data_IF_880620556826
#
_entry.id   IF_880620556826
#
_cell.length_a   1.000
_cell.length_b   1.000
_cell.length_c   1.000
_cell.angle_alpha   90.00
_cell.angle_beta   90.00
_cell.angle_gamma   90.00
#
_symmetry.space_group_name_H-M   'P 1'
#
loop_
_entity.id
_entity.type
_entity.pdbx_description
1 polymer ?
#
# COMPACT_ATOMS: atom_id res chain seq x y z
N UNK A 1 34.47 -8.92 18.83
CA UNK A 1 34.12 -7.47 18.32
C UNK A 1 33.01 -8.39 16.91
N UNK A 2 31.58 -8.77 17.90
CA UNK A 2 31.11 -9.30 16.66
C UNK A 2 29.67 -8.32 16.66
N UNK A 3 29.14 -7.56 16.14
CA UNK A 3 27.90 -6.55 16.02
C UNK A 3 26.77 -6.95 16.26
N UNK A 4 26.07 -7.06 17.35
CA UNK A 4 24.81 -6.48 17.83
C UNK A 4 24.21 -5.73 17.01
N UNK A 5 23.46 -5.47 16.49
CA UNK A 5 21.97 -4.89 15.84
C UNK A 5 21.07 -5.64 15.57
N UNK A 6 20.08 -5.40 16.55
CA UNK A 6 18.80 -5.50 17.37
C UNK A 6 18.28 -4.07 17.53
N UNK A 7 16.68 -4.25 16.76
CA UNK A 7 16.01 -3.16 16.75
C UNK A 7 15.42 -2.71 15.74
N UNK A 8 14.98 -1.95 15.28
CA UNK A 8 13.35 -1.88 16.44
C UNK A 8 11.62 -1.55 14.85
N UNK A 9 11.19 -2.38 15.10
CA UNK A 9 9.94 -2.11 14.28
C UNK A 9 8.94 -1.97 15.36
N UNK A 10 8.80 -1.14 15.79
CA UNK A 10 7.20 -0.29 17.01
C UNK A 10 7.15 0.74 17.10
N UNK A 11 5.72 0.96 16.11
CA UNK A 11 5.17 1.90 16.06
C UNK A 11 3.49 2.32 15.95
N UNK A 12 3.02 1.03 15.64
CA UNK A 12 1.66 0.57 15.26
C UNK A 12 0.92 -0.50 15.69
N UNK A 13 1.79 -1.36 16.33
CA UNK A 13 0.87 -2.56 16.70
C UNK A 13 1.50 -3.35 17.96
N UNK A 14 1.54 -2.51 18.79
CA UNK A 14 1.57 -2.72 20.81
C UNK A 14 0.47 -3.88 21.26
N UNK A 15 -0.62 -4.53 20.49
CA UNK A 15 -1.09 -5.25 20.87
C UNK A 15 -0.70 -7.00 20.65
N UNK A 16 0.10 -7.29 19.49
CA UNK A 16 0.55 -8.86 19.40
C UNK A 16 1.78 -9.37 20.10
N UNK A 17 2.28 -9.39 21.22
CA UNK A 17 2.53 -9.96 22.04
C UNK A 17 3.06 -11.31 21.72
N UNK A 18 2.66 -11.94 20.55
CA UNK A 18 2.83 -13.33 20.11
C UNK A 18 4.34 -13.07 19.86
N UNK A 19 5.40 -14.20 20.69
CA UNK A 19 6.97 -14.71 20.00
C UNK A 19 6.62 -15.12 18.16
N UNK A 20 6.98 -14.19 17.38
CA UNK A 20 7.59 -14.79 16.43
C UNK A 20 8.21 -16.55 16.37
N UNK A 21 7.54 -17.11 16.07
CA UNK A 21 7.66 -18.69 15.59
C UNK A 21 8.30 -18.38 14.41
N UNK A 22 9.47 -18.68 13.85
CA UNK A 22 9.92 -19.01 12.23
C UNK A 22 8.59 -19.79 11.49
N UNK A 23 8.81 -19.74 10.25
CA UNK A 23 8.18 -20.48 9.57
C UNK A 23 9.03 -21.39 9.09
N UNK A 24 9.23 -22.55 9.33
CA UNK A 24 9.75 -24.00 9.05
C UNK A 24 8.87 -24.24 8.30
N UNK A 25 9.35 -24.55 6.69
CA UNK A 25 9.12 -24.89 5.53
C UNK A 25 8.29 -26.51 5.43
N UNK A 26 9.00 -27.05 6.89
CA UNK A 26 8.84 -28.40 7.21
C UNK A 26 7.61 -28.48 8.27
N UNK A 27 6.48 -27.40 8.63
CA UNK A 27 5.97 -27.17 9.57
C UNK A 27 4.45 -28.05 8.87
N UNK A 28 4.31 -29.20 8.69
CA UNK A 28 2.67 -29.96 8.34
C UNK A 28 1.93 -29.42 9.66
N UNK A 29 0.63 -28.58 9.41
CA UNK A 29 -0.32 -28.43 10.03
C UNK A 29 -0.69 -29.70 10.87
N UNK A 30 -0.15 -29.58 12.09
CA UNK A 30 -0.15 -30.69 13.57
C UNK A 30 -1.68 -30.86 14.29
N UNK A 31 -2.07 -31.57 14.96
CA UNK A 31 -3.11 -31.55 15.75
C UNK A 31 -2.97 -30.67 16.52
N UNK A 32 -1.88 -29.93 17.30
CA UNK A 32 -1.84 -28.67 18.27
C UNK A 32 -2.36 -27.16 17.68
N UNK A 33 -2.40 -27.34 16.29
CA UNK A 33 -2.78 -25.98 15.80
C UNK A 33 -4.49 -25.44 15.23
N UNK A 34 -4.66 -27.43 15.13
CA UNK A 34 -6.32 -27.20 15.43
C UNK A 34 -6.70 -27.51 16.33
N UNK A 35 -6.26 -27.55 17.21
CA UNK A 35 -6.51 -27.58 18.96
C UNK A 35 -6.73 -26.29 19.23
N UNK A 36 -5.96 -25.54 18.81
CA UNK A 36 -6.03 -23.97 18.98
C UNK A 36 -7.32 -23.04 18.84
N UNK A 37 -7.50 -23.18 17.46
CA UNK A 37 -8.54 -23.00 16.91
C UNK A 37 -9.90 -23.13 17.50
N UNK A 38 -10.05 -24.30 18.27
CA UNK A 38 -11.35 -25.24 17.97
C UNK A 38 -11.76 -24.66 20.01
N UNK A 39 -11.14 -23.77 20.63
CA UNK A 39 -11.20 -23.53 21.91
C UNK A 39 -11.88 -22.21 21.42
N UNK A 40 -11.74 -21.12 20.90
CA UNK A 40 -12.39 -19.74 21.09
C UNK A 40 -14.04 -20.11 20.49
N UNK A 41 -14.93 -19.47 21.31
CA UNK A 41 -16.10 -19.57 21.09
C UNK A 41 -16.49 -18.53 19.91
N UNK A 42 -15.88 -18.06 19.41
CA UNK A 42 -15.82 -17.53 18.21
C UNK A 42 -16.39 -18.63 16.63
N UNK A 43 -15.01 -19.20 17.15
CA UNK A 43 -15.00 -20.23 16.21
C UNK A 43 -16.24 -21.46 15.82
N UNK A 44 -17.09 -21.53 16.98
CA UNK A 44 -17.85 -22.54 17.17
C UNK A 44 -19.58 -21.44 16.21
N UNK A 45 -19.35 -20.46 16.21
CA UNK A 45 -20.47 -19.95 15.70
C UNK A 45 -19.73 -20.14 13.73
N UNK A 46 -19.25 -20.14 14.05
CA UNK A 46 -18.63 -20.37 12.06
C UNK A 46 -19.23 -21.79 11.52
N UNK A 47 -20.21 -22.07 10.20
CA UNK A 47 -20.44 -23.03 9.41
C UNK A 47 -19.13 -23.95 9.38
N UNK A 48 -19.57 -25.29 9.15
CA UNK A 48 -18.06 -26.20 8.30
C UNK A 48 -17.61 -25.49 7.41
N UNK A 49 -18.33 -24.25 6.48
CA UNK A 49 -17.89 -24.11 5.59
C UNK A 49 -17.25 -23.12 5.30
N UNK A 50 -17.23 -21.73 6.27
CA UNK A 50 -16.55 -21.05 6.85
C UNK A 50 -15.18 -21.39 7.16
N UNK A 51 -15.04 -22.64 8.23
CA UNK A 51 -14.16 -23.28 8.53
C UNK A 51 -12.84 -23.79 7.75
N UNK A 52 -12.91 -23.85 6.55
CA UNK A 52 -12.25 -23.98 5.41
C UNK A 52 -11.14 -23.38 5.39
N UNK A 53 -11.75 -21.83 5.41
CA UNK A 53 -11.23 -20.57 4.96
C UNK A 53 -10.07 -19.70 6.00
N UNK A 54 -10.88 -20.15 7.40
CA UNK A 54 -10.53 -19.09 8.34
C UNK A 54 -8.96 -20.33 9.38
N UNK A 55 -8.03 -19.79 9.31
CA UNK A 55 -6.97 -20.34 9.88
C UNK A 55 -6.60 -19.78 11.04
N UNK A 56 -6.81 -18.33 11.25
CA UNK A 56 -6.44 -17.76 12.46
C UNK A 56 -7.39 -17.30 13.33
N UNK A 57 -7.58 -16.95 14.71
CA UNK A 57 -8.35 -16.62 15.65
C UNK A 57 -8.72 -15.01 15.40
N UNK A 58 -7.81 -14.42 14.61
CA UNK A 58 -7.79 -13.19 14.18
C UNK A 58 -8.06 -12.50 12.72
N UNK A 59 -8.21 -13.89 11.91
CA UNK A 59 -9.15 -14.38 10.73
C UNK A 59 -10.52 -13.67 11.29
N UNK A 60 -10.85 -14.20 11.94
CA UNK A 60 -12.27 -14.17 12.15
C UNK A 60 -12.61 -12.94 12.37
N UNK A 61 -11.75 -11.70 13.22
CA UNK A 61 -12.36 -10.62 13.61
C UNK A 61 -11.97 -10.14 12.04
N UNK A 62 -11.34 -10.19 11.34
CA UNK A 62 -11.03 -9.92 10.11
C UNK A 62 -12.15 -10.13 8.88
N UNK A 63 -12.77 -11.32 8.40
CA UNK A 63 -13.81 -11.72 7.91
C UNK A 63 -15.35 -11.18 8.66
N UNK A 64 -15.08 -10.94 9.87
CA UNK A 64 -16.17 -10.69 10.46
C UNK A 64 -16.40 -8.73 10.10
N UNK A 65 -15.34 -8.17 9.78
CA UNK A 65 -15.53 -6.59 9.57
C UNK A 65 -15.64 -6.84 7.71
N UNK A 66 -15.13 -7.65 7.52
CA UNK A 66 -15.26 -7.67 5.69
C UNK A 66 -16.55 -8.23 5.45
N UNK A 67 -17.25 -8.89 6.36
CA UNK A 67 -18.55 -9.53 6.13
C UNK A 67 -19.46 -7.99 6.42
N UNK A 68 -19.36 -7.86 7.09
CA UNK A 68 -19.99 -6.64 7.99
C UNK A 68 -20.02 -5.18 6.64
N UNK A 69 -18.61 -5.27 6.43
CA UNK A 69 -18.46 -3.95 5.33
C UNK A 69 -19.40 -4.42 4.07
N UNK A 70 -18.85 -5.58 3.80
CA UNK A 70 -19.19 -5.63 1.69
C UNK A 70 -20.26 -6.68 1.69
N UNK A 71 -20.76 -7.06 2.91
CA UNK A 71 -22.14 -8.08 2.41
C UNK A 71 -22.99 -7.16 3.55
N UNK A 72 -23.14 -6.51 4.16
CA UNK A 72 -24.01 -5.79 5.47
C UNK A 72 -24.38 -6.84 6.12
N UNK A 73 -23.40 -7.75 6.51
CA UNK A 73 -23.46 -8.85 7.60
C UNK A 73 -23.86 -10.25 7.16
N UNK A 74 -24.69 -10.27 6.28
CA UNK A 74 -25.27 -11.32 6.01
C UNK A 74 -25.11 -12.31 5.08
N UNK A 75 -24.21 -12.73 4.84
CA UNK A 75 -23.43 -13.93 4.31
C UNK A 75 -22.11 -13.97 4.40
N UNK A 76 -21.43 -15.39 4.75
CA UNK A 76 -19.86 -15.48 4.37
C UNK A 76 -19.77 -15.30 3.28
N UNK A 77 -18.60 -14.91 2.80
CA UNK A 77 -18.02 -14.26 1.15
C UNK A 77 -16.69 -15.29 0.94
N UNK A 78 -16.72 -16.83 -0.01
CA UNK A 78 -15.74 -17.50 -0.76
C UNK A 78 -14.80 -16.06 -1.38
N UNK A 79 -13.57 -16.78 -0.96
CA UNK A 79 -11.96 -16.30 -1.60
C UNK A 79 -11.86 -14.78 -0.87
N UNK A 80 -12.62 -14.19 0.23
CA UNK A 80 -11.68 -13.44 0.63
C UNK A 80 -10.76 -13.83 1.82
N UNK A 81 -9.55 -13.05 1.25
CA UNK A 81 -7.92 -13.66 2.11
C UNK A 81 -7.70 -12.63 3.44
N UNK A 82 -7.96 -12.82 4.36
CA UNK A 82 -7.37 -12.17 5.46
C UNK A 82 -6.11 -11.63 5.61
N UNK A 83 -5.76 -10.65 6.57
CA UNK A 83 -4.43 -10.03 6.38
C UNK A 83 -2.89 -10.97 6.48
N UNK A 84 -3.67 -11.89 7.66
CA UNK A 84 -2.61 -13.04 7.98
C UNK A 84 -2.21 -13.53 7.45
N UNK A 85 -3.30 -14.60 6.57
CA UNK A 85 -3.14 -15.58 5.17
C UNK A 85 -2.59 -14.45 4.11
N UNK A 86 -2.48 -13.52 3.94
CA UNK A 86 -1.94 -12.53 3.10
C UNK A 86 -0.65 -12.20 3.13
N UNK A 87 0.17 -11.76 4.37
CA UNK A 87 1.32 -11.65 4.69
C UNK A 87 1.95 -12.80 4.98
N UNK A 88 1.43 -13.51 5.91
CA UNK A 88 2.55 -14.78 6.25
C UNK A 88 2.61 -16.21 5.77
N UNK A 89 1.60 -16.22 4.81
CA UNK A 89 1.55 -17.04 3.48
C UNK A 89 1.67 -16.68 2.64
N UNK A 90 0.45 -15.84 1.31
CA UNK A 90 0.76 -15.32 0.41
C UNK A 90 1.53 -14.99 -0.31
N UNK A 91 1.93 -13.67 0.59
CA UNK A 91 3.06 -13.09 -0.08
C UNK A 91 4.26 -13.07 0.37
N UNK A 92 4.93 -14.15 1.32
CA UNK A 92 5.95 -14.61 0.85
C UNK A 92 6.21 -15.71 -0.08
N UNK A 93 5.50 -16.94 -0.45
CA UNK A 93 5.16 -17.54 -1.39
C UNK A 93 5.36 -16.85 -2.55
N UNK A 94 4.78 -16.44 -3.15
CA UNK A 94 4.45 -15.52 -4.47
C UNK A 94 5.63 -14.65 -4.94
N UNK A 95 6.45 -13.71 -3.82
CA UNK A 95 7.40 -12.89 -3.75
C UNK A 95 8.89 -14.06 -3.42
N UNK A 96 9.24 -15.09 -3.54
CA UNK A 96 9.78 -15.77 -3.22
C UNK A 96 10.71 -15.47 -1.79
N UNK A 97 10.14 -14.91 -0.89
CA UNK A 97 10.79 -14.61 0.46
C UNK A 97 11.28 -15.28 1.42
N UNK A 98 12.71 -16.51 0.11
CA UNK A 98 13.35 -17.42 1.36
C UNK A 98 13.97 -16.17 2.81
N UNK A 99 13.74 -16.93 3.81
CA UNK A 99 14.24 -16.87 5.11
C UNK A 99 15.85 -16.31 5.16
N UNK A 100 16.58 -16.80 4.45
CA UNK A 100 17.94 -16.43 3.84
C UNK A 100 17.98 -14.59 3.09
N UNK A 101 17.33 -14.06 4.28
CA UNK A 101 17.68 -12.96 4.39
C UNK A 101 18.02 -11.31 3.70
N UNK A 102 19.05 -11.85 3.00
CA UNK A 102 20.10 -10.75 2.46
C UNK A 102 19.30 -10.44 0.66
N UNK A 103 18.95 -11.30 0.31
CA UNK A 103 18.84 -11.35 -1.46
C UNK A 103 17.17 -11.01 -1.57
N UNK A 104 16.24 -11.14 -0.81
CA UNK A 104 14.94 -10.93 -1.47
C UNK A 104 14.85 -9.13 -1.00
N UNK A 105 15.24 -9.33 0.45
CA UNK A 105 14.82 -7.59 1.16
C UNK A 105 16.14 -7.14 0.00
N UNK A 106 17.34 -7.25 0.55
CA UNK A 106 18.09 -6.15 -0.41
C UNK A 106 17.74 -5.52 -1.94
N UNK A 107 17.34 -6.50 -3.10
CA UNK A 107 16.37 -6.23 -3.94
C UNK A 107 15.29 -5.16 -4.06
N UNK A 108 14.36 -5.58 -3.00
CA UNK A 108 13.06 -5.22 -3.12
C UNK A 108 13.36 -3.67 -2.35
N UNK A 109 14.33 -3.77 -1.25
CA UNK A 109 14.36 -2.48 -0.95
C UNK A 109 14.89 -1.32 -2.33
N UNK A 110 15.81 -1.55 -2.45
CA UNK A 110 16.85 -0.34 -3.88
C UNK A 110 15.51 -0.49 -4.98
N UNK A 111 14.79 -0.94 -5.54
CA UNK A 111 13.48 -0.91 -6.19
C UNK A 111 12.09 -0.14 -5.31
N UNK A 112 12.31 0.13 -4.01
CA UNK A 112 11.14 0.74 -3.58
C UNK A 112 11.99 1.88 -3.15
N UNK A 113 13.07 2.15 -3.19
CA UNK A 113 13.81 3.34 -3.00
C UNK A 113 13.25 4.70 -3.52
N UNK A 114 12.60 5.41 -3.54
CA UNK A 114 11.93 6.67 -3.85
C UNK A 114 13.61 7.52 -4.84
N UNK A 115 14.52 7.55 -3.87
CA UNK A 115 15.75 8.14 -4.85
C UNK A 115 15.55 7.60 -6.01
N UNK A 116 15.30 6.78 -6.73
CA UNK A 116 16.00 6.05 -8.01
C UNK A 116 14.77 5.52 -8.67
N UNK A 117 13.13 6.02 -8.47
CA UNK A 117 11.96 5.85 -9.53
C UNK A 117 12.50 6.36 -10.67
N UNK A 118 12.78 7.26 -10.69
CA UNK A 118 12.98 7.72 -12.22
C UNK A 118 13.86 7.08 -13.19
N UNK A 119 14.60 6.20 -12.84
CA UNK A 119 15.82 5.45 -12.87
C UNK A 119 15.51 4.31 -13.18
N UNK A 120 14.74 3.75 -12.71
CA UNK A 120 13.79 2.68 -13.08
C UNK A 120 12.36 2.54 -13.77
N UNK A 121 12.22 3.73 -13.78
CA UNK A 121 10.90 4.27 -14.28
C UNK A 121 10.69 5.58 -15.23
N UNK A 122 12.05 5.40 -16.19
CA UNK A 122 11.73 6.29 -16.93
C UNK A 122 10.87 7.00 -17.62
N UNK A 123 9.65 6.09 -17.70
CA UNK A 123 8.29 6.37 -18.76
C UNK A 123 7.52 6.84 -17.73
N UNK A 124 7.46 6.74 -16.33
CA UNK A 124 6.45 7.10 -15.27
C UNK A 124 6.72 8.52 -15.11
N UNK A 125 5.43 9.22 -14.92
CA UNK A 125 5.97 11.03 -14.32
C UNK A 125 6.00 10.83 -12.86
N UNK A 126 6.91 11.11 -11.62
CA UNK A 126 7.16 11.39 -10.49
C UNK A 126 6.87 12.91 -9.97
N UNK A 127 6.65 12.95 -8.63
CA UNK A 127 6.94 14.73 -8.47
C UNK A 127 8.43 15.05 -8.49
N UNK A 128 8.45 16.29 -8.94
CA UNK A 128 9.71 16.53 -9.39
C UNK A 128 10.44 17.04 -8.22
N UNK A 129 11.68 16.09 -8.52
CA UNK A 129 12.88 16.08 -7.48
C UNK A 129 13.54 17.27 -7.56
N UNK A 130 14.47 18.38 -6.39
CA UNK A 130 14.63 19.36 -6.22
C UNK A 130 15.73 18.53 -5.71
N UNK A 131 16.29 18.00 -5.03
CA UNK A 131 17.28 17.12 -4.54
C UNK A 131 16.96 15.83 -3.60
N UNK A 132 17.75 14.74 -4.09
CA UNK A 132 17.59 13.45 -3.09
C UNK A 132 19.14 13.90 -2.00
N UNK A 133 18.46 13.10 -1.37
CA UNK A 133 20.16 13.11 0.31
C UNK A 133 20.00 11.29 0.11
N UNK A 134 21.25 10.74 -0.65
CA UNK A 134 21.37 9.21 -1.07
C UNK A 134 22.26 8.89 0.40
N UNK A 135 22.43 8.07 1.05
CA UNK A 135 23.58 7.88 2.40
C UNK A 135 24.76 9.39 2.76
N UNK A 136 23.34 10.15 2.98
CA UNK A 136 24.29 11.41 3.34
C UNK A 136 24.76 12.37 2.62
N UNK A 137 24.74 12.21 1.30
CA UNK A 137 25.32 12.95 -0.22
C UNK A 137 23.83 13.39 -0.25
N UNK A 138 23.91 15.15 -0.98
CA UNK A 138 22.90 15.64 -1.51
C UNK A 138 23.48 15.75 -3.24
N UNK A 139 22.20 14.91 -3.78
CA UNK A 139 22.62 15.28 -5.23
C UNK A 139 20.80 16.03 -5.69
N UNK A 140 21.49 16.76 -6.81
CA UNK A 140 20.78 17.25 -7.73
C UNK A 140 19.68 15.89 -8.75
N UNK A 141 18.87 16.69 -9.09
CA UNK A 141 17.75 15.81 -9.95
C UNK A 141 18.42 14.89 -11.31
N UNK A 142 19.51 15.65 -11.91
CA UNK A 142 20.25 14.53 -12.47
C UNK A 142 21.62 13.44 -12.17
N UNK A 143 21.67 13.53 -10.55
CA UNK A 143 22.63 13.07 -10.02
C UNK A 143 23.90 13.39 -9.69
N UNK A 144 24.09 14.85 -9.75
CA UNK A 144 25.06 15.59 -9.66
C UNK A 144 25.19 15.71 -8.02
N UNK A 145 26.58 15.31 -7.77
CA UNK A 145 26.85 16.10 -5.95
C UNK A 145 26.63 17.44 -5.95
N UNK A 146 25.92 18.11 -4.87
CA UNK A 146 25.37 19.55 -4.82
C UNK A 146 25.87 19.67 -3.34
N UNK A 147 26.88 20.80 -3.38
CA UNK A 147 27.88 21.06 -2.20
C UNK A 147 27.34 22.45 -1.47
N UNK A 148 26.11 22.77 -1.90
CA UNK A 148 25.21 23.78 -0.91
C UNK A 148 23.74 23.67 -1.03
N UNK A 149 23.28 21.99 -0.46
CA UNK A 149 21.68 22.08 -0.55
C UNK A 149 21.02 23.23 -0.11
N UNK A 150 21.24 24.43 0.88
CA UNK A 150 20.20 25.35 1.26
C UNK A 150 20.69 26.54 -0.30
N UNK A 151 21.86 26.75 -0.94
CA UNK A 151 21.44 27.31 -2.54
C UNK A 151 20.20 27.12 -2.92
N UNK A 152 19.78 25.78 -3.13
CA UNK A 152 19.09 25.73 -3.86
C UNK A 152 17.88 25.38 -3.23
N UNK A 153 17.52 24.92 -2.34
CA UNK A 153 15.98 24.79 -1.05
C UNK A 153 15.48 26.19 -1.20
N UNK A 154 16.29 27.60 -1.12
CA UNK A 154 16.28 28.60 -0.42
C UNK A 154 15.72 29.36 -1.86
N UNK A 155 15.55 28.80 -2.98
CA UNK A 155 14.70 29.37 -4.48
C UNK A 155 13.07 29.04 -3.87
N UNK A 156 12.83 27.80 -3.43
CA UNK A 156 11.14 27.55 -3.07
C UNK A 156 11.07 27.68 -1.56
N UNK A 157 9.65 28.33 -1.97
CA UNK A 157 9.08 28.53 -0.45
C UNK A 157 8.26 27.46 0.39
N UNK A 158 7.88 26.49 0.16
CA UNK A 158 7.99 24.95 0.31
C UNK A 158 8.12 24.13 -0.31
N UNK A 159 8.48 22.81 0.04
CA UNK A 159 8.67 21.78 -0.71
C UNK A 159 8.46 20.77 0.43
N UNK A 160 8.75 19.33 -0.16
CA UNK A 160 8.25 18.12 0.20
C UNK A 160 9.50 17.35 0.50
N UNK A 161 9.56 17.21 1.83
CA UNK A 161 10.65 16.01 2.26
C UNK A 161 9.63 14.65 2.83
N UNK A 162 10.37 13.66 2.08
CA UNK A 162 9.81 11.66 2.17
C UNK A 162 11.41 11.40 2.29
N UNK A 163 11.13 10.68 3.16
CA UNK A 163 12.07 9.19 3.91
C UNK A 163 12.13 8.18 2.43
N UNK A 164 13.22 7.97 2.02
CA UNK A 164 13.18 7.20 0.78
C UNK A 164 12.86 6.01 0.54
N UNK A 165 13.10 5.30 1.94
CA UNK A 165 13.05 3.80 2.00
C UNK A 165 12.27 3.56 3.36
N UNK A 166 11.47 2.73 3.68
CA UNK A 166 10.86 1.84 4.91
C UNK A 166 11.68 1.69 5.79
N UNK A 167 12.41 3.09 6.56
CA UNK A 167 13.25 3.18 8.24
C UNK A 167 12.29 3.26 8.96
N UNK A 168 11.83 1.92 9.74
CA UNK A 168 11.13 2.05 10.80
C UNK A 168 11.72 3.25 11.66
N UNK A 169 10.62 4.31 11.95
CA UNK A 169 11.07 5.27 13.10
C UNK A 169 11.31 6.33 12.36
N UNK A 170 10.43 7.36 12.10
CA UNK A 170 10.92 8.71 12.68
C UNK A 170 10.47 10.12 11.80
N UNK A 171 10.46 10.26 10.57
CA UNK A 171 9.72 11.05 10.01
C UNK A 171 8.89 10.38 8.26
N UNK A 172 7.44 11.12 8.41
CA UNK A 172 6.61 11.01 7.29
C UNK A 172 7.07 11.95 6.31
N UNK A 173 6.32 12.18 5.07
CA UNK A 173 5.87 12.94 4.34
C UNK A 173 5.60 14.11 4.99
N UNK A 174 6.26 15.29 4.67
CA UNK A 174 6.08 16.54 4.99
C UNK A 174 6.48 17.64 4.01
N UNK A 175 5.22 18.73 4.23
CA UNK A 175 5.28 19.95 3.67
C UNK A 175 6.37 20.88 4.53
N UNK A 176 7.53 21.50 3.65
CA UNK A 176 8.24 22.28 4.98
C UNK A 176 8.18 23.65 4.17
N UNK A 177 7.95 24.44 5.24
CA UNK A 177 8.41 25.90 4.71
C UNK A 177 9.69 26.06 4.46
N UNK A 178 9.95 27.41 3.63
CA UNK A 178 11.72 27.74 3.57
C UNK A 178 12.15 28.46 5.12
N UNK A 179 11.37 28.46 6.17
CA UNK A 179 12.20 29.10 7.63
C UNK A 179 12.69 27.66 8.40
N UNK A 180 11.66 26.51 7.87
CA UNK A 180 11.99 25.28 8.53
C UNK A 180 12.97 24.73 7.88
N UNK A 181 13.35 24.65 6.26
CA UNK A 181 13.98 23.87 5.90
C UNK A 181 15.85 23.36 6.82
N UNK A 182 16.53 24.33 6.87
CA UNK A 182 17.67 23.74 8.39
C UNK A 182 17.06 22.71 9.39
N UNK A 183 15.94 22.66 9.52
CA UNK A 183 15.60 21.83 10.85
C UNK A 183 15.32 20.50 10.20
N UNK A 184 14.42 20.56 9.00
CA UNK A 184 14.27 19.22 8.36
C UNK A 184 15.73 18.60 7.73
N UNK A 185 16.55 19.23 7.21
CA UNK A 185 17.28 18.28 7.11
C UNK A 185 18.15 17.68 7.94
N UNK A 186 18.09 18.48 8.83
CA UNK A 186 18.86 17.78 10.43
C UNK A 186 18.24 16.83 11.24
N UNK A 187 16.96 16.79 10.62
CA UNK A 187 16.04 16.10 11.04
C UNK A 187 15.64 14.84 10.45
N UNK A 188 15.51 14.84 8.96
CA UNK A 188 15.38 13.40 8.28
C UNK A 188 16.89 13.16 8.29
N UNK A 189 17.84 13.68 8.29
CA UNK A 189 19.46 13.25 8.35
C UNK A 189 19.58 12.83 6.72
N UNK A 190 19.45 11.33 6.71
CA UNK A 190 19.84 10.57 5.36
C UNK A 190 18.69 9.88 4.65
N UNK A 191 18.71 9.23 3.35
CA UNK A 191 18.01 8.61 2.37
C UNK A 191 16.76 9.21 2.50
N UNK A 192 16.52 10.83 1.86
CA UNK A 192 14.67 10.98 1.70
C UNK A 192 15.47 11.69 0.45
N UNK A 193 13.72 12.36 -0.24
CA UNK A 193 13.51 12.71 -1.76
C UNK A 193 13.16 14.24 -0.98
N UNK A 194 13.84 15.05 -1.69
CA UNK A 194 13.11 16.55 -1.45
C UNK A 194 12.34 16.66 -3.07
N UNK A 195 10.88 16.94 -2.87
CA UNK A 195 9.95 17.57 -4.26
C UNK A 195 9.76 18.59 -4.05
N UNK A 196 9.02 19.03 -5.22
CA UNK A 196 7.76 19.95 -5.49
C UNK A 196 6.76 19.55 -4.73
N UNK A 197 5.98 20.77 -4.28
CA UNK A 197 4.36 20.24 -3.82
C UNK A 197 3.83 20.02 -5.21
N UNK A 198 2.96 18.64 -5.30
CA UNK A 198 2.20 19.01 -6.46
C UNK A 198 0.83 19.38 -6.62
N UNK A 199 0.07 19.91 -7.04
CA UNK A 199 -1.17 20.09 -7.34
C UNK A 199 -2.02 18.84 -8.11
N UNK A 200 -3.27 18.45 -7.48
CA UNK A 200 -3.56 17.34 -8.18
C UNK A 200 -5.39 18.11 -9.40
N UNK A 201 -5.51 17.09 -10.20
CA UNK A 201 -6.58 17.96 -10.72
C UNK A 201 -7.48 18.50 -10.28
N UNK A 202 -8.59 19.04 -10.54
CA UNK A 202 -10.27 19.70 -9.73
C UNK A 202 -11.05 18.41 -9.71
N UNK A 203 -11.13 17.29 -10.46
CA UNK A 203 -11.80 16.13 -9.78
C UNK A 203 -11.39 15.70 -9.07
N UNK A 204 -10.09 15.31 -9.08
CA UNK A 204 -9.39 14.52 -7.32
C UNK A 204 -9.96 15.82 -5.99
N UNK A 205 -9.40 16.91 -6.86
CA UNK A 205 -9.23 17.83 -5.49
C UNK A 205 -10.53 18.02 -4.70
N UNK A 206 -11.98 17.92 -5.16
CA UNK A 206 -13.31 17.73 -4.56
C UNK A 206 -13.63 16.68 -3.87
N UNK A 207 -12.51 16.12 -3.60
CA UNK A 207 -12.90 14.71 -2.14
C UNK A 207 -12.07 15.63 -1.02
N UNK A 208 -10.84 16.00 -1.38
CA UNK A 208 -10.16 16.68 -0.39
C UNK A 208 -9.03 17.24 -1.04
N UNK A 209 -8.94 18.65 -0.86
CA UNK A 209 -7.82 19.43 -1.41
C UNK A 209 -6.57 19.56 -0.43
N UNK A 210 -6.50 19.52 0.45
CA UNK A 210 -5.80 19.32 1.40
C UNK A 210 -4.42 18.38 1.24
N UNK A 211 -4.82 17.65 0.83
CA UNK A 211 -4.20 16.37 0.47
C UNK A 211 -4.00 15.81 -0.45
N UNK A 212 -3.04 15.10 -1.55
CA UNK A 212 -3.24 14.47 -2.71
C UNK A 212 -3.95 13.49 -2.71
N UNK A 213 -4.92 12.67 -3.44
CA UNK A 213 -6.10 11.74 -3.54
C UNK A 213 -5.27 10.91 -4.40
N UNK A 214 -5.25 9.75 -3.86
CA UNK A 214 -4.71 8.54 -4.55
C UNK A 214 -5.44 7.35 -5.00
N UNK A 215 -5.41 7.19 -6.42
CA UNK A 215 -6.08 6.11 -7.11
C UNK A 215 -5.14 4.85 -6.72
N UNK A 216 -5.28 4.16 -6.05
CA UNK A 216 -4.82 2.92 -5.99
C UNK A 216 -4.44 2.12 -6.99
N UNK A 217 -4.22 1.25 -7.64
CA UNK A 217 -4.24 0.51 -8.39
C UNK A 217 -3.24 -0.98 -8.30
N UNK A 218 -3.76 -1.98 -8.21
CA UNK A 218 -3.10 -3.53 -7.19
C UNK A 218 -2.96 -4.47 -8.39
N UNK A 219 -1.64 -5.00 -8.62
CA UNK A 219 -1.30 -5.80 -9.94
C UNK A 219 -0.96 -6.98 -9.10
N UNK A 220 -0.98 -8.04 -10.14
CA UNK A 220 -0.67 -9.46 -10.22
C UNK A 220 -0.23 -9.69 -11.25
N UNK A 221 1.52 -10.37 -10.38
CA UNK A 221 2.24 -11.09 -12.08
C UNK A 221 2.29 -12.42 -11.58
N UNK A 222 1.41 -13.26 -12.63
CA UNK A 222 1.31 -14.48 -12.24
C UNK A 222 1.78 -15.57 -13.56
N UNK A 223 2.10 -16.24 -13.74
CA UNK A 223 2.81 -17.31 -14.70
C UNK A 223 3.04 -16.92 -16.09
N UNK A 224 3.53 -15.12 -15.70
CA UNK A 224 3.80 -14.66 -17.47
C UNK A 224 2.69 -13.54 -18.11
N UNK A 225 2.31 -13.52 -16.95
CA UNK A 225 0.35 -12.92 -17.42
C UNK A 225 0.53 -11.66 -16.16
N UNK A 226 0.52 -10.33 -16.17
CA UNK A 226 -0.04 -9.16 -14.87
C UNK A 226 -1.57 -8.92 -15.02
N UNK A 227 -2.42 -9.64 -14.19
CA UNK A 227 -3.37 -9.33 -13.45
C UNK A 227 -3.88 -7.82 -12.98
N UNK A 228 -4.65 -7.03 -13.31
CA UNK A 228 -5.35 -5.92 -12.24
C UNK A 228 -6.22 -6.49 -11.51
N UNK A 229 -5.94 -6.57 -10.06
CA UNK A 229 -6.66 -7.14 -8.89
C UNK A 229 -7.73 -6.21 -8.60
N UNK A 230 -7.75 -4.86 -8.96
CA UNK A 230 -8.59 -4.18 -8.65
C UNK A 230 -8.14 -2.75 -8.40
N UNK A 231 -8.80 -1.42 -8.14
CA UNK A 231 -8.38 0.18 -7.41
C UNK A 231 -9.40 0.50 -6.70
N UNK A 232 -9.34 1.34 -6.06
CA UNK A 232 -9.56 2.07 -4.82
C UNK A 232 -9.32 3.55 -4.71
N UNK A 233 -10.17 4.49 -4.71
CA UNK A 233 -9.55 6.22 -4.33
C UNK A 233 -9.40 6.05 -3.05
N UNK A 234 -8.25 6.55 -2.61
CA UNK A 234 -8.07 6.54 -1.08
C UNK A 234 -7.98 8.43 -0.88
N UNK A 235 -8.74 8.81 0.05
CA UNK A 235 -8.99 10.26 0.02
C UNK A 235 -8.21 10.52 1.88
N UNK A 236 -7.62 11.42 2.26
CA UNK A 236 -7.14 11.64 3.65
C UNK A 236 -8.24 12.49 3.86
N UNK A 237 -7.57 12.37 5.74
CA UNK A 237 -8.94 13.56 6.48
C UNK A 237 -8.77 14.98 6.14
N UNK A 238 -9.88 15.54 5.90
CA UNK A 238 -9.62 17.09 5.33
C UNK A 238 -8.50 17.92 6.71
N UNK A 239 -7.08 18.86 5.96
CA UNK A 239 -6.67 19.62 6.89
C UNK A 239 -5.55 19.04 6.72
N UNK A 240 -5.22 17.59 7.00
CA UNK A 240 -3.67 16.72 6.66
C UNK A 240 -3.39 16.90 5.09
N UNK A 241 -1.72 17.03 5.62
CA UNK A 241 -1.43 17.09 3.84
C UNK A 241 -0.85 15.65 3.11
N UNK A 242 -1.06 14.55 4.15
CA UNK A 242 -0.49 13.64 3.40
C UNK A 242 -1.75 12.57 3.86
N UNK A 243 -2.20 11.53 2.91
CA UNK A 243 -3.55 10.62 2.58
C UNK A 243 -3.33 9.69 3.48
N UNK A 244 -2.15 9.45 3.96
CA UNK A 244 -1.99 8.41 5.70
C UNK A 244 -2.10 9.07 6.62
N UNK A 245 -2.61 10.03 7.00
CA UNK A 245 -2.46 10.78 7.91
C UNK A 245 -3.52 10.45 8.69
N UNK A 246 -3.48 10.59 10.18
CA UNK A 246 -4.61 10.75 10.88
C UNK A 246 -4.61 11.75 11.52
N UNK A 247 -5.94 12.32 11.60
CA UNK A 247 -5.64 13.86 12.01
C UNK A 247 -6.02 14.12 12.99
N UNK A 248 -5.84 15.33 14.33
CA UNK A 248 -5.86 15.51 15.17
C UNK A 248 -7.12 15.15 15.59
N UNK A 249 -8.59 15.04 15.05
CA UNK A 249 -9.58 14.13 15.56
C UNK A 249 -9.63 12.88 15.98
N UNK A 250 -8.60 12.17 15.42
CA UNK A 250 -8.71 11.05 15.00
C UNK A 250 -9.25 10.09 13.82
N UNK A 251 -9.47 11.01 13.08
CA UNK A 251 -9.99 10.44 11.53
C UNK A 251 -8.78 9.79 10.58
N UNK A 252 -9.10 8.43 10.37
CA UNK A 252 -8.46 8.16 9.30
C UNK A 252 -8.80 8.32 7.83
N UNK A 253 -7.84 7.90 6.67
CA UNK A 253 -8.49 8.09 5.52
C UNK A 253 -10.08 7.28 5.15
N UNK A 254 -10.61 7.88 3.84
CA UNK A 254 -11.73 6.80 3.30
C UNK A 254 -11.53 6.37 2.55
N UNK A 255 -12.05 5.23 2.10
CA UNK A 255 -11.29 4.42 0.48
C UNK A 255 -12.71 4.19 0.20
N UNK A 256 -12.99 4.30 -1.50
CA UNK A 256 -14.13 3.92 -2.38
C UNK A 256 -13.68 3.38 -3.31
N UNK A 257 -14.58 1.90 -3.70
CA UNK A 257 -14.07 0.90 -4.48
C UNK A 257 -14.01 2.12 -6.30
N UNK A 258 -13.58 1.58 -6.90
CA UNK A 258 -13.65 2.02 -8.58
C UNK A 258 -13.81 0.72 -9.33
N UNK A 259 -15.05 1.18 -10.35
CA UNK A 259 -15.37 0.41 -11.75
C UNK A 259 -14.31 -0.30 -12.45
N UNK A 260 -14.29 -1.06 -13.68
CA UNK A 260 -13.45 -1.49 -14.35
C UNK A 260 -13.50 -0.40 -15.25
N UNK A 261 -14.41 0.25 -15.84
CA UNK A 261 -14.64 1.89 -16.50
C UNK A 261 -14.28 2.99 -15.50
N UNK A 262 -13.47 3.21 -14.82
CA UNK A 262 -13.20 4.30 -13.97
C UNK A 262 -14.33 4.81 -13.28
N UNK A 263 -15.25 4.59 -12.96
CA UNK A 263 -16.42 5.08 -12.03
C UNK A 263 -16.14 4.81 -10.69
N UNK A 264 -16.49 5.73 -9.64
CA UNK A 264 -16.41 5.87 -8.24
C UNK A 264 -17.72 4.60 -7.90
N UNK A 265 -17.79 3.74 -7.30
CA UNK A 265 -18.38 2.98 -6.12
C UNK A 265 -19.00 3.92 -5.43
N UNK A 266 -20.41 3.35 -4.63
CA UNK A 266 -21.14 4.18 -3.43
C UNK A 266 -20.54 3.98 -1.98
N UNK A 267 -19.85 2.53 -1.71
CA UNK A 267 -19.12 2.37 -0.57
C UNK A 267 -18.04 3.04 -0.11
N UNK A 268 -18.22 3.81 0.83
CA UNK A 268 -17.09 4.48 1.74
C UNK A 268 -16.69 3.73 2.92
N UNK A 269 -15.46 3.42 3.35
CA UNK A 269 -15.21 2.37 4.06
C UNK A 269 -13.75 3.46 4.80
N UNK A 270 -13.30 3.34 5.93
CA UNK A 270 -12.14 3.21 6.52
C UNK A 270 -11.44 2.22 6.29
N UNK A 271 -10.02 1.78 6.18
CA UNK A 271 -9.55 0.85 5.45
C UNK A 271 -8.84 0.19 7.13
N UNK A 272 -8.84 0.97 7.85
CA UNK A 272 -8.00 0.24 9.36
C UNK A 272 -9.34 -0.09 10.31
N UNK A 273 -10.14 0.62 10.15
CA UNK A 273 -11.69 0.10 11.28
C UNK A 273 -12.41 -0.70 11.15
N UNK A 274 -12.59 -0.50 9.02
CA UNK A 274 -13.75 -1.16 8.78
C UNK A 274 -15.10 -0.65 8.99
N UNK A 275 -15.18 0.94 9.65
CA UNK A 275 -16.55 1.68 9.83
C UNK A 275 -16.78 1.88 8.23
N UNK A 276 -17.85 1.77 8.33
CA UNK A 276 -19.10 2.75 6.90
C UNK A 276 -19.39 4.22 6.87
N UNK A 277 -19.28 4.85 5.87
CA UNK A 277 -19.61 6.08 5.73
C UNK A 277 -20.62 6.32 4.80
N UNK A 278 -21.90 7.65 4.92
CA UNK A 278 -22.24 7.70 3.90
C UNK A 278 -21.65 8.14 2.46
N UNK A 279 -21.10 8.86 2.71
CA UNK A 279 -19.82 9.61 2.34
C UNK A 279 -18.40 10.24 2.25
N UNK A 280 -17.82 10.84 1.09
CA UNK A 280 -16.45 11.23 1.61
C UNK A 280 -16.34 12.61 1.94
N UNK A 281 -16.24 13.10 3.32
CA UNK A 281 -16.02 14.38 3.50
C UNK A 281 -17.48 15.14 3.62
N UNK A 282 -18.51 14.51 3.63
CA UNK A 282 -19.55 15.31 2.68
C UNK A 282 -19.93 15.26 1.57
N UNK A 283 -19.23 14.75 0.98
CA UNK A 283 -20.02 14.53 -0.74
C UNK A 283 -19.74 13.01 -0.95
N UNK A 284 -20.89 13.21 -1.71
CA UNK A 284 -21.29 11.51 -2.13
C UNK A 284 -19.84 10.91 -3.64
N UNK A 285 -19.61 9.53 -3.28
CA UNK A 285 -19.01 9.41 -4.37
C UNK A 285 -19.33 8.81 -5.73
N UNK A 286 -19.34 10.39 -6.55
CA UNK A 286 -19.78 10.29 -7.97
C UNK A 286 -18.63 10.57 -8.82
N UNK A 287 -18.92 10.03 -10.73
CA UNK A 287 -17.77 10.71 -11.44
C UNK A 287 -16.85 9.43 -11.50
N UNK A 288 -16.21 10.14 -12.46
CA UNK A 288 -15.46 9.21 -13.20
C UNK A 288 -13.83 9.92 -13.51
N UNK A 289 -12.93 8.87 -13.50
CA UNK A 289 -11.26 9.23 -13.04
C UNK A 289 -10.77 9.03 -14.47
N UNK A 290 -11.45 10.03 -15.73
CA UNK A 290 -10.74 9.77 -16.98
C UNK A 290 -9.73 8.84 -17.26
N UNK A 291 -8.73 9.28 -16.58
CA UNK A 291 -7.23 8.58 -16.44
C UNK A 291 -6.94 7.29 -16.69
N UNK A 292 -8.54 6.58 -16.02
CA UNK A 292 -7.93 5.34 -15.14
C UNK A 292 -7.80 3.94 -15.97
N UNK A 293 -7.92 3.57 -17.32
CA UNK A 293 -7.94 2.97 -18.27
C UNK A 293 -6.25 3.05 -18.63
N UNK A 294 -5.68 4.35 -18.59
CA UNK A 294 -4.34 4.72 -18.86
C UNK A 294 -3.38 4.10 -18.23
N UNK A 295 -3.99 4.58 -16.21
CA UNK A 295 -3.60 4.51 -15.14
C UNK A 295 -3.30 2.71 -15.09
N UNK A 296 -4.00 2.12 -15.36
CA UNK A 296 -4.00 0.67 -15.38
C UNK A 296 -2.90 -0.36 -16.57
N UNK A 297 -2.96 0.32 -17.59
CA UNK A 297 -2.10 0.11 -18.89
C UNK A 297 -0.23 0.28 -18.21
N UNK A 298 -0.56 1.50 -17.48
CA UNK A 298 0.74 2.10 -17.36
C UNK A 298 1.28 1.15 -16.24
N UNK A 299 0.66 0.75 -15.32
CA UNK A 299 0.88 -0.18 -14.13
C UNK A 299 1.35 -1.28 -14.73
N UNK A 300 0.14 -1.99 -15.57
CA UNK A 300 0.79 -3.15 -16.08
C UNK A 300 1.70 -3.50 -16.84
N UNK A 301 2.61 -2.65 -17.55
CA UNK A 301 3.37 -2.11 -18.85
C UNK A 301 4.84 -2.05 -17.76
N UNK A 302 4.57 -1.24 -16.70
CA UNK A 302 5.61 -0.99 -15.58
C UNK A 302 5.86 -2.37 -14.76
N UNK A 303 4.81 -2.81 -14.87
CA UNK A 303 5.36 -4.16 -13.37
C UNK A 303 5.64 -5.50 -14.01
N UNK A 304 5.55 -5.52 -15.63
CA UNK A 304 6.46 -6.61 -16.13
C UNK A 304 7.82 -6.24 -16.10
N UNK A 305 8.37 -5.24 -15.77
CA UNK A 305 9.92 -5.06 -15.53
C UNK A 305 9.96 -5.93 -14.32
N UNK A 306 9.34 -6.06 -13.14
CA UNK A 306 9.59 -6.26 -11.85
C UNK A 306 8.79 -7.69 -11.54
N UNK A 307 9.40 -8.72 -12.27
CA UNK A 307 8.66 -9.86 -11.77
C UNK A 307 8.96 -11.04 -10.39
N UNK A 308 9.87 -9.90 -10.21
CA UNK A 308 10.24 -10.80 -8.76
C UNK A 308 9.83 -10.09 -7.25
N UNK A 309 8.57 -8.69 -7.55
CA UNK A 309 7.77 -8.20 -7.05
C UNK A 309 6.52 -8.56 -7.63
N UNK A 310 5.64 -10.14 -6.96
CA UNK A 310 4.37 -10.48 -7.75
C UNK A 310 2.92 -9.48 -7.67
N UNK A 311 3.38 -9.20 -6.37
CA UNK A 311 2.01 -7.90 -6.28
C UNK A 311 2.93 -6.49 -5.83
N UNK A 312 2.33 -5.67 -6.88
CA UNK A 312 2.70 -3.96 -6.11
C UNK A 312 1.26 -2.92 -6.44
N UNK A 313 1.13 -2.43 -5.16
CA UNK A 313 0.14 -1.71 -4.97
C UNK A 313 0.86 -0.22 -5.78
N UNK A 314 0.29 0.28 -6.88
CA UNK A 314 0.80 1.79 -7.84
C UNK A 314 -0.54 3.09 -6.87
N UNK A 315 0.29 3.55 -6.41
CA UNK A 315 0.17 4.96 -5.96
C UNK A 315 -0.30 6.05 -6.79
N UNK A 316 -1.35 6.06 -7.75
CA UNK A 316 -1.27 7.27 -8.97
C UNK A 316 -2.34 8.50 -7.81
N UNK A 317 -1.95 9.45 -9.16
CA UNK A 317 -2.93 10.96 -8.99
C UNK A 317 -2.72 11.02 -10.42
N UNK A 318 -4.39 12.27 -10.39
CA UNK A 318 -3.84 12.95 -12.13
C UNK A 318 -3.06 14.87 -11.43
N UNK A 319 -2.33 15.26 -12.09
CA UNK A 319 -1.88 16.75 -11.47
C UNK A 319 -3.34 17.67 -12.21
N UNK A 320 -3.01 19.09 -12.15
CA UNK A 320 -3.51 20.09 -13.15
C UNK A 320 -3.75 20.43 -14.38
N UNK A 321 -2.52 19.51 -15.01
CA UNK A 321 -2.63 19.44 -16.39
C UNK A 321 -3.35 18.19 -17.13
N UNK A 322 -3.49 17.39 -16.47
CA UNK A 322 -4.29 16.08 -16.83
C UNK A 322 -3.58 14.80 -17.01
N UNK A 323 -2.26 15.15 -16.55
CA UNK A 323 -1.18 13.80 -16.71
C UNK A 323 -1.24 12.79 -14.90
N UNK A 324 -1.35 11.46 -15.88
CA UNK A 324 -1.02 10.19 -14.31
C UNK A 324 0.50 10.53 -14.03
N UNK A 325 0.58 10.63 -12.45
CA UNK A 325 1.40 11.22 -11.55
C UNK A 325 1.58 9.80 -10.58
N UNK A 326 2.56 8.95 -10.76
CA UNK A 326 3.09 8.24 -9.55
C UNK A 326 3.83 8.55 -8.47
N UNK A 327 2.90 8.44 -7.55
CA UNK A 327 3.05 9.38 -6.04
C UNK A 327 4.16 8.52 -4.84
N UNK A 328 3.65 6.80 -4.99
CA UNK A 328 4.76 6.09 -4.60
C UNK A 328 4.01 4.43 -5.70
N UNK A 329 4.85 3.54 -4.96
CA UNK A 329 4.53 2.01 -5.68
C UNK A 329 4.93 1.16 -4.53
N UNK A 330 4.09 0.29 -3.75
CA UNK A 330 4.10 -0.11 -2.75
C UNK A 330 4.74 -2.05 -3.26
N UNK A 331 5.64 -2.31 -3.08
CA UNK A 331 6.09 -3.68 -4.06
C UNK A 331 6.80 -4.50 -2.96
N UNK A 332 7.11 -4.06 -1.73
CA UNK A 332 6.89 -4.91 -0.23
C UNK A 332 6.11 -4.77 0.63
N UNK A 333 5.02 -4.27 0.94
CA UNK A 333 4.18 -4.64 1.44
C UNK A 333 2.78 -3.76 0.63
N UNK A 334 2.86 -4.27 -0.07
CA UNK A 334 1.16 -4.08 -1.03
C UNK A 334 0.37 -3.65 -0.20
N UNK A 335 -0.50 -4.29 0.55
CA UNK A 335 -1.80 -4.88 1.10
C UNK A 335 -2.80 -4.92 0.54
N UNK A 336 -3.97 -5.95 0.40
CA UNK A 336 -5.03 -6.52 -0.26
C UNK A 336 -6.16 -5.93 0.17
N UNK A 337 -6.01 -5.90 1.61
CA UNK A 337 -7.37 -6.10 2.34
C UNK A 337 -8.38 -4.73 2.11
N UNK A 338 -7.50 -3.47 2.04
CA UNK A 338 -8.38 -1.91 1.43
C UNK A 338 -8.79 -2.71 0.58
N UNK A 339 -8.32 -2.75 -0.71
CA UNK A 339 -9.26 -3.18 -1.53
C UNK A 339 -10.18 -4.55 -1.64
N UNK A 340 -10.04 -5.12 -0.54
CA UNK A 340 -11.14 -6.21 -0.61
C UNK A 340 -12.18 -5.58 0.02
N UNK A 341 -12.32 -4.70 0.91
CA UNK A 341 -13.59 -3.90 1.35
C UNK A 341 -14.38 -3.76 0.45
N UNK A 342 -14.20 -2.94 -0.24
CA UNK A 342 -14.80 -1.93 -1.29
C UNK A 342 -14.87 -3.17 -2.73
N UNK A 343 -14.11 -3.99 -3.08
CA UNK A 343 -14.58 -4.79 -4.39
C UNK A 343 -14.94 -5.87 -4.05
N UNK A 344 -14.45 -6.62 -2.90
CA UNK A 344 -14.65 -8.09 -2.94
C UNK A 344 -13.71 -9.08 -2.78
N UNK A 345 -13.54 -10.58 -2.74
CA UNK A 345 -12.57 -10.97 -2.88
C UNK A 345 -11.70 -10.68 -4.36
N UNK A 346 -10.80 -10.59 -4.62
CA UNK A 346 -10.17 -9.47 -5.35
C UNK A 346 -9.46 -10.76 -6.28
N UNK A 347 -9.14 -11.91 -5.73
CA UNK A 347 -8.85 -13.22 -6.90
C UNK A 347 -9.58 -13.75 -7.14
N UNK A 348 -11.13 -13.92 -6.93
CA UNK A 348 -11.92 -14.47 -7.02
C UNK A 348 -12.71 -14.53 -8.38
N UNK A 349 -12.59 -12.77 -8.76
CA UNK A 349 -13.30 -12.05 -9.87
C UNK A 349 -12.32 -12.28 -11.09
N UNK A 350 -11.25 -13.28 -11.04
CA UNK A 350 -10.34 -12.73 -12.51
C UNK A 350 -10.01 -14.52 -12.50
N UNK A 351 -10.42 -14.45 -13.92
CA UNK A 351 -9.92 -15.58 -14.46
C UNK A 351 -8.74 -16.02 -15.27
N UNK A 352 -8.12 -16.96 -14.97
CA UNK A 352 -6.74 -17.16 -15.56
C UNK A 352 -7.13 -17.50 -17.15
N UNK A 353 -5.97 -17.56 -17.90
CA UNK A 353 -6.63 -18.89 -19.34
C UNK A 353 -6.46 -19.86 -19.53
N UNK A 354 -6.47 -20.80 -18.16
CA UNK A 354 -6.86 -22.38 -17.81
C UNK A 354 -8.87 -22.18 -17.55
N UNK A 355 -8.88 -20.80 -17.48
CA UNK A 355 -10.73 -21.00 -17.10
C UNK A 355 -11.01 -21.14 -15.58
N UNK A 356 -10.34 -21.07 -14.57
CA UNK A 356 -9.68 -21.14 -12.98
C UNK A 356 -9.66 -19.74 -12.89
N UNK A 357 -10.08 -19.31 -11.29
CA UNK A 357 -10.31 -17.91 -10.76
C UNK A 357 -8.36 -18.08 -10.50
N UNK A 358 -8.24 -16.98 -10.24
CA UNK A 358 -6.22 -16.92 -9.87
C UNK A 358 -6.51 -17.43 -8.29
N UNK A 359 -7.58 -17.25 -7.38
CA UNK A 359 -7.31 -17.78 -6.09
C UNK A 359 -7.18 -19.01 -6.38
N UNK A 360 -8.48 -20.40 -7.20
CA UNK A 360 -8.02 -21.47 -7.99
C UNK A 360 -6.73 -22.07 -7.92
N UNK A 361 -5.92 -21.01 -8.81
CA UNK A 361 -4.76 -21.11 -8.98
C UNK A 361 -3.32 -21.30 -8.25
N UNK A 362 -3.54 -19.80 -7.18
CA UNK A 362 -2.90 -19.97 -6.18
C UNK A 362 -2.58 -21.06 -5.51
N UNK A 363 -3.95 -21.76 -4.99
CA UNK A 363 -4.07 -22.37 -3.98
C UNK A 363 -3.30 -24.53 -4.65
N UNK A 364 -3.44 -24.28 -5.81
CA UNK A 364 -3.01 -25.66 -6.18
C UNK A 364 -1.28 -25.60 -6.64
N UNK A 365 -0.98 -24.28 -6.90
CA UNK A 365 0.99 -24.73 -6.40
C UNK A 365 1.63 -24.39 -5.18
#
# INVERSE_FOLDING_TARGET
MAFNIVYALNGSYSALKTKWVPFDRRRKFGKRDKKLLSIHPEWKALTEEEQKYVYYKEDISQHTAFKNVYCDGKAFVPGFVSDIVYQNIMLPKLHKMDYLMGRSLITKNIFNDKNYFEVFMPEVNFPEVVLRNIDGEFLTSDYKVCSDPMAVLNKYEKLVFKGSVLHGHTMNVGLIEKKDYKKALKNYREDYVIQIPMRQSDFLAQWNPSSVNIVRVTTLYWKGTIYVLGAILRVGPPGEFCDLAVSKSGEHPRIVGITEDGHLMDKVVDPDTATVYPDIWGNKPEGRIEQFEDMKKLAVKVHERFPHNKIIGWDFTVDDSGKIVCMEYNALVPGIIQTQYVLGPVFNNIKTSEGKTLLEELLAD
#
